data_IF_020951640580
#
_entry.id   IF_020951640580
#
_cell.length_a   1.000
_cell.length_b   1.000
_cell.length_c   1.000
_cell.angle_alpha   90.00
_cell.angle_beta   90.00
_cell.angle_gamma   90.00
#
_symmetry.space_group_name_H-M   'P 1'
#
loop_
_entity.id
_entity.type
_entity.pdbx_description
1 polymer ?
#
# COMPACT_ATOMS: atom_id res chain seq x y z
N UNK A 1 7.01 12.18 9.10
CA UNK A 1 6.46 11.48 9.56
C UNK A 1 6.57 9.90 9.57
N UNK A 2 6.85 9.01 10.57
CA UNK A 2 7.57 7.91 10.26
C UNK A 2 6.15 6.51 9.84
N UNK A 3 6.61 6.15 8.75
CA UNK A 3 5.06 5.42 8.69
C UNK A 3 5.44 3.78 8.87
N UNK A 4 6.70 3.64 9.10
CA UNK A 4 6.81 2.42 10.29
C UNK A 4 6.41 2.40 11.71
N UNK A 5 6.33 3.39 11.82
CA UNK A 5 5.30 3.76 13.54
C UNK A 5 3.81 3.08 13.23
N UNK A 6 3.49 3.44 12.41
CA UNK A 6 2.06 3.30 12.04
C UNK A 6 2.00 2.39 11.46
N UNK A 7 2.56 1.10 10.74
CA UNK A 7 1.98 0.02 10.87
C UNK A 7 3.07 -0.68 12.02
N UNK A 8 3.58 -0.73 12.95
CA UNK A 8 4.25 -1.37 14.06
C UNK A 8 2.61 -2.62 14.45
N UNK A 9 1.24 -2.00 14.43
CA UNK A 9 0.52 -2.50 14.60
C UNK A 9 0.06 -4.03 13.54
N UNK A 10 -0.16 -5.18 14.19
CA UNK A 10 -0.69 -5.83 13.23
C UNK A 10 -1.76 -5.71 12.41
N UNK A 11 -2.98 -5.09 13.37
CA UNK A 11 -3.98 -5.01 12.91
C UNK A 11 -4.23 -3.85 11.56
N UNK A 12 -3.72 -2.91 12.26
CA UNK A 12 -2.98 -2.01 11.00
C UNK A 12 -2.29 -2.36 9.95
N UNK A 13 -1.80 -2.89 9.93
CA UNK A 13 -1.18 -3.56 8.52
C UNK A 13 -1.97 -4.72 8.22
N UNK A 14 -3.18 -5.79 8.68
CA UNK A 14 -4.10 -6.33 7.93
C UNK A 14 -4.89 -5.17 6.86
N UNK A 15 -5.17 -4.02 7.84
CA UNK A 15 -6.08 -3.26 7.62
C UNK A 15 -5.85 -2.52 6.23
N UNK A 16 -4.25 -2.21 5.83
CA UNK A 16 -4.00 -1.88 4.86
C UNK A 16 -3.74 -2.82 4.00
N UNK A 17 -3.29 -4.18 4.01
CA UNK A 17 -3.57 -5.02 2.85
C UNK A 17 -4.79 -5.06 2.11
N UNK A 18 -6.00 -5.15 3.28
CA UNK A 18 -7.56 -5.07 2.76
C UNK A 18 -7.66 -4.07 1.96
N UNK A 19 -7.36 -2.56 2.40
CA UNK A 19 -7.49 -1.22 1.38
C UNK A 19 -7.16 -1.81 0.25
N UNK A 20 -5.52 -2.45 -0.18
CA UNK A 20 -4.56 -2.52 -1.25
C UNK A 20 -5.79 -3.46 -2.20
N UNK A 21 -6.15 -4.67 -1.65
CA UNK A 21 -7.17 -5.34 -2.31
C UNK A 21 -7.98 -5.23 -2.62
N UNK A 22 -8.89 -4.27 -2.11
CA UNK A 22 -10.03 -3.53 -2.60
C UNK A 22 -9.53 -2.61 -3.73
N UNK A 23 -8.64 -1.69 -3.48
CA UNK A 23 -8.41 -0.86 -4.58
C UNK A 23 -7.57 -2.24 -5.48
N UNK A 24 -7.41 -2.47 -5.90
CA UNK A 24 -6.65 -3.88 -7.02
C UNK A 24 -7.96 -4.62 -7.66
N UNK A 25 -9.11 -4.34 -6.60
CA UNK A 25 -10.01 -5.69 -7.18
C UNK A 25 -9.67 -7.32 -6.79
N UNK A 26 -8.95 -7.19 -6.00
CA UNK A 26 -8.77 -8.73 -5.60
C UNK A 26 -8.91 -9.26 -4.52
N UNK A 27 -8.94 -10.54 -4.26
CA UNK A 27 -9.49 -11.00 -2.77
C UNK A 27 -7.93 -10.94 -1.93
N UNK A 28 -8.28 -10.64 -0.41
CA UNK A 28 -7.26 -10.00 0.41
C UNK A 28 -6.04 -11.36 0.21
N UNK A 29 -6.44 -12.61 -0.02
CA UNK A 29 -5.45 -13.65 0.07
C UNK A 29 -4.52 -13.68 -0.80
N UNK A 30 -5.34 -13.15 -2.33
CA UNK A 30 -4.26 -13.15 -3.44
C UNK A 30 -2.71 -12.30 -3.33
N UNK A 31 -3.04 -11.22 -2.20
CA UNK A 31 -1.44 -10.44 -2.25
C UNK A 31 -0.94 -10.96 -0.86
N UNK A 32 0.19 -10.19 -0.63
CA UNK A 32 1.11 -10.11 0.48
C UNK A 32 1.96 -9.01 0.49
N UNK A 33 2.85 -8.79 1.15
CA UNK A 33 3.98 -7.63 1.07
C UNK A 33 4.78 -7.57 -0.10
N UNK A 34 4.94 -8.88 -0.64
CA UNK A 34 5.65 -9.64 -1.28
C UNK A 34 5.55 -9.27 -2.83
N UNK A 35 3.83 -8.55 -2.67
CA UNK A 35 3.44 -8.50 -3.75
C UNK A 35 4.08 -7.19 -4.96
N UNK A 36 4.12 -7.29 -6.25
CA UNK A 36 5.14 -5.99 -6.58
C UNK A 36 3.87 -5.05 -7.63
N UNK A 37 4.35 -3.96 -7.40
CA UNK A 37 3.86 -3.07 -8.68
C UNK A 37 3.77 -4.07 -10.27
N UNK A 38 2.85 -3.53 -10.62
CA UNK A 38 2.20 -4.37 -12.23
C UNK A 38 2.07 -5.93 -12.23
N UNK A 39 2.63 -6.45 -11.30
CA UNK A 39 2.79 -8.27 -10.96
C UNK A 39 1.00 -8.44 -11.14
N UNK A 40 -0.23 -8.01 -10.96
CA UNK A 40 -1.43 -7.40 -10.88
C UNK A 40 -1.61 -7.13 -11.80
N UNK A 41 -3.14 -7.04 -12.60
CA UNK A 41 -3.56 -5.91 -13.36
C UNK A 41 -4.37 -5.19 -12.85
N UNK A 42 -4.58 -4.98 -11.94
CA UNK A 42 -5.26 -3.70 -10.51
C UNK A 42 -3.62 -2.81 -9.88
N UNK A 43 -3.08 -3.34 -10.25
CA UNK A 43 -2.02 -2.29 -9.64
C UNK A 43 -1.36 -1.95 -10.85
N UNK A 44 -1.71 -0.65 -11.25
CA UNK A 44 -1.67 0.13 -12.49
C UNK A 44 -1.36 1.41 -11.93
N UNK A 45 -0.80 2.20 -12.78
CA UNK A 45 0.06 3.78 -12.28
C UNK A 45 -1.16 4.24 -11.73
N UNK A 46 -2.17 4.38 -12.09
CA UNK A 46 -3.37 5.00 -11.40
C UNK A 46 -3.86 4.63 -10.01
N UNK A 47 -4.05 3.29 -10.51
CA UNK A 47 -4.10 2.54 -8.95
C UNK A 47 -3.16 2.69 -7.61
N UNK A 48 -1.94 2.79 -8.30
CA UNK A 48 -0.94 2.82 -7.45
C UNK A 48 -0.89 4.44 -6.59
N UNK A 49 -1.08 5.57 -7.24
CA UNK A 49 -1.34 6.61 -6.60
C UNK A 49 -1.90 6.80 -5.86
N UNK A 50 -3.37 6.26 -6.73
CA UNK A 50 -4.87 6.03 -5.44
C UNK A 50 -4.35 4.82 -3.96
N UNK A 51 -3.39 4.24 -4.24
CA UNK A 51 -3.05 3.40 -3.30
C UNK A 51 -2.35 4.23 -2.09
N UNK A 52 -1.28 4.77 -2.61
CA UNK A 52 -0.73 6.50 -1.78
C UNK A 52 -1.42 7.17 -1.22
N UNK A 53 -2.59 7.95 -1.64
CA UNK A 53 -3.63 8.60 -1.65
C UNK A 53 -4.63 7.99 -0.31
N UNK A 54 -4.65 7.07 -0.80
CA UNK A 54 -6.09 6.25 0.41
C UNK A 54 -5.37 5.99 1.69
N UNK A 55 -4.27 5.10 1.45
CA UNK A 55 -3.51 5.09 2.27
C UNK A 55 -3.18 6.01 3.66
N UNK A 56 -2.22 7.50 2.73
CA UNK A 56 -2.16 8.41 3.81
C UNK A 56 -3.21 8.97 4.68
N UNK A 57 -4.61 8.97 4.18
CA UNK A 57 -5.67 9.50 4.26
C UNK A 57 -6.15 8.73 5.43
N UNK A 58 -6.18 7.13 5.00
CA UNK A 58 -6.46 5.96 5.81
C UNK A 58 -5.94 6.26 7.65
N UNK A 59 -4.29 5.80 6.99
CA UNK A 59 -3.33 5.99 8.28
C UNK A 59 -2.87 7.22 8.94
N UNK A 60 -2.96 8.18 8.59
CA UNK A 60 -2.03 9.30 8.71
C UNK A 60 -1.25 9.36 9.06
N UNK A 61 -0.37 8.58 7.57
CA UNK A 61 1.05 9.60 7.16
C UNK A 61 1.43 9.56 5.78
N UNK A 62 2.65 10.07 5.53
CA UNK A 62 2.81 10.72 4.51
C UNK A 62 4.06 10.11 3.78
N UNK A 63 3.79 9.87 2.30
CA UNK A 63 4.88 9.64 1.44
C UNK A 63 5.29 10.89 0.29
N UNK A 64 6.65 11.07 1.20
CA UNK A 64 7.40 12.41 -0.11
C UNK A 64 7.00 11.29 -2.03
N UNK A 65 6.66 12.38 -2.21
CA UNK A 65 6.41 12.87 -3.64
C UNK A 65 7.26 12.00 -4.67
N UNK A 66 8.83 12.15 -3.67
CA UNK A 66 9.96 11.33 -4.69
C UNK A 66 9.98 10.08 -4.41
N UNK A 67 9.60 9.35 -3.27
CA UNK A 67 9.84 8.13 -2.95
C UNK A 67 8.56 7.10 -3.42
N UNK A 68 7.15 8.23 -3.83
CA UNK A 68 6.25 7.09 -4.70
C UNK A 68 6.59 5.96 -5.84
N UNK A 69 7.70 6.51 -6.60
CA UNK A 69 8.24 5.88 -7.64
C UNK A 69 9.22 4.50 -7.15
N UNK A 70 9.62 4.42 -5.96
CA UNK A 70 10.09 3.11 -5.39
C UNK A 70 9.43 2.81 -4.54
N UNK A 71 7.86 2.89 -4.23
CA UNK A 71 7.15 1.97 -3.61
C UNK A 71 6.50 0.80 -4.55
N UNK A 72 7.74 -0.37 -4.45
CA UNK A 72 7.61 -1.01 -5.81
C UNK A 72 6.81 -2.21 -5.10
N UNK A 73 6.92 -2.40 -3.97
CA UNK A 73 6.07 -3.92 -3.62
C UNK A 73 5.23 -3.45 -2.25
N UNK A 74 4.17 -3.71 -1.60
CA UNK A 74 3.33 -3.44 -0.60
C UNK A 74 4.48 -3.33 0.44
N UNK A 75 5.08 -4.02 0.97
CA UNK A 75 6.11 -3.88 2.15
C UNK A 75 6.92 -2.73 1.89
N UNK A 76 6.89 -2.20 0.73
CA UNK A 76 7.69 -0.29 0.55
C UNK A 76 6.78 0.56 1.26
N UNK A 77 5.19 0.06 1.11
CA UNK A 77 4.63 1.14 1.95
C UNK A 77 4.38 0.95 3.75
N UNK A 78 5.08 0.03 3.80
CA UNK A 78 5.25 -0.66 5.64
C UNK A 78 6.29 0.05 5.82
N UNK A 79 7.29 0.34 5.50
CA UNK A 79 8.44 0.61 6.21
C UNK A 79 8.99 2.23 6.11
#
# INVERSE_FOLDING_TARGET
MNTAGAFSDPMRREEFFALAAQIFGVDRASIDGATAYESIPGWDSVNHLRLVMETERAFGVKYPLERIPSLMTLNDFLS
#
